data_IF_973356769389
#
_entry.id   IF_973356769389
#
_cell.length_a   1.000
_cell.length_b   1.000
_cell.length_c   1.000
_cell.angle_alpha   90.00
_cell.angle_beta   90.00
_cell.angle_gamma   90.00
#
_symmetry.space_group_name_H-M   'P 1'
#
loop_
_entity.id
_entity.type
_entity.pdbx_description
1 polymer ?
#
# COMPACT_ATOMS: atom_id res chain seq x y z
N UNK A 1 16.87 31.64 -3.13
CA UNK A 1 15.45 31.33 -3.97
C UNK A 1 15.39 30.54 -2.56
N UNK A 2 13.35 30.69 -2.40
CA UNK A 2 12.68 30.34 -1.21
C UNK A 2 12.56 28.58 -1.52
N UNK A 3 13.37 28.28 -0.05
CA UNK A 3 13.71 26.76 0.40
C UNK A 3 12.27 26.10 0.34
N UNK A 4 11.81 27.15 1.24
CA UNK A 4 10.46 26.89 2.06
C UNK A 4 9.06 26.35 1.18
N UNK A 5 8.89 27.12 0.28
CA UNK A 5 7.78 26.89 -0.72
C UNK A 5 8.00 25.50 -1.86
N UNK A 6 8.85 25.13 -1.66
CA UNK A 6 9.07 23.56 -2.46
C UNK A 6 8.67 22.60 -1.46
N UNK A 7 9.52 22.69 -0.25
CA UNK A 7 9.37 21.79 0.99
C UNK A 7 7.95 21.73 1.22
N UNK A 8 6.86 22.98 1.30
CA UNK A 8 5.60 22.93 1.41
C UNK A 8 4.98 22.36 1.22
N UNK A 9 5.10 21.73 -0.62
CA UNK A 9 4.54 21.34 -1.83
C UNK A 9 4.27 20.11 -1.74
N UNK A 10 5.87 19.80 -1.45
CA UNK A 10 6.29 18.00 -1.26
C UNK A 10 5.52 17.73 -0.15
N UNK A 11 5.65 17.85 1.20
CA UNK A 11 4.68 17.82 1.93
C UNK A 11 3.32 17.50 1.91
N UNK A 12 2.46 18.18 1.45
CA UNK A 12 1.45 18.16 0.96
C UNK A 12 1.17 17.41 -0.28
N UNK A 13 1.80 17.17 -1.25
CA UNK A 13 1.83 16.11 -2.20
C UNK A 13 1.91 14.92 -1.25
N UNK A 14 2.85 14.32 -0.69
CA UNK A 14 3.49 13.34 0.31
C UNK A 14 1.91 13.11 1.33
N UNK A 15 1.60 14.11 1.59
CA UNK A 15 0.06 13.63 3.08
C UNK A 15 -0.79 13.38 1.89
N UNK A 16 -1.37 14.01 1.03
CA UNK A 16 -2.60 13.48 -0.58
C UNK A 16 -2.10 12.22 -0.41
N UNK A 17 -1.00 11.70 -0.32
CA UNK A 17 -0.58 9.96 -1.05
C UNK A 17 -1.10 9.26 -0.20
N UNK A 18 -0.55 9.47 1.08
CA UNK A 18 -0.84 9.03 1.81
C UNK A 18 -2.67 8.83 2.70
N UNK A 19 -2.98 9.34 2.37
CA UNK A 19 -4.68 10.12 2.56
C UNK A 19 -5.18 8.89 1.76
N UNK A 20 -4.89 8.95 0.07
CA UNK A 20 -5.03 7.98 -0.81
C UNK A 20 -5.35 7.07 -0.73
N UNK A 21 -3.73 6.02 0.06
CA UNK A 21 -3.38 4.98 0.07
C UNK A 21 -4.49 4.15 1.46
N UNK A 22 -4.53 5.35 2.18
CA UNK A 22 -5.88 5.03 3.74
C UNK A 22 -7.01 4.41 3.22
N UNK A 23 -7.83 6.07 1.80
CA UNK A 23 -8.68 5.32 1.71
C UNK A 23 -9.21 4.08 0.53
N UNK A 24 -7.92 3.84 -0.01
CA UNK A 24 -7.46 2.24 -0.82
C UNK A 24 -7.96 1.38 0.04
N UNK A 25 -6.99 1.45 0.98
CA UNK A 25 -6.74 0.25 2.07
C UNK A 25 -7.96 -0.42 2.87
N UNK A 26 -8.98 0.84 2.90
CA UNK A 26 -10.09 1.35 3.95
C UNK A 26 -9.88 0.79 5.72
N UNK A 27 -10.32 1.39 6.00
CA UNK A 27 -10.54 0.94 7.56
C UNK A 27 -9.86 0.04 8.14
N UNK A 28 -10.24 -1.01 8.02
CA UNK A 28 -9.67 -2.65 8.47
C UNK A 28 -8.68 -3.30 7.67
N UNK A 29 -8.47 -2.77 6.70
CA UNK A 29 -6.82 -2.96 6.93
C UNK A 29 -6.21 -2.19 6.88
N UNK A 30 -6.20 -0.82 6.96
CA UNK A 30 -5.48 0.08 7.50
C UNK A 30 -4.82 -0.29 9.00
N UNK A 31 -6.29 -0.59 9.75
CA UNK A 31 -5.88 -0.94 11.55
C UNK A 31 -4.82 -2.17 11.42
N UNK A 32 -4.71 -2.53 10.26
CA UNK A 32 -3.80 -4.34 10.54
C UNK A 32 -2.58 -3.68 10.69
N UNK A 33 -2.03 -2.34 9.93
CA UNK A 33 -0.65 -1.87 10.18
C UNK A 33 0.00 -1.32 11.54
N UNK A 34 -0.83 -1.42 12.42
CA UNK A 34 -1.18 -1.18 13.97
C UNK A 34 -0.86 -2.50 14.51
N UNK A 35 -1.32 -3.79 14.62
CA UNK A 35 -1.30 -4.80 14.90
C UNK A 35 0.13 -5.48 14.95
N UNK A 36 0.62 -5.52 16.28
CA UNK A 36 1.95 -6.06 15.93
C UNK A 36 2.48 -7.74 15.89
N UNK A 37 0.65 -8.60 15.85
CA UNK A 37 0.87 -9.68 15.92
C UNK A 37 0.92 -10.08 14.00
N UNK A 38 0.46 -8.83 13.02
CA UNK A 38 0.32 -9.36 11.74
C UNK A 38 1.70 -9.49 11.50
N UNK A 39 1.96 -10.29 10.56
CA UNK A 39 3.06 -10.82 9.51
C UNK A 39 3.15 -9.78 8.18
N UNK A 40 2.24 -10.45 7.36
CA UNK A 40 1.62 -10.41 5.86
C UNK A 40 0.24 -10.31 5.98
N UNK A 41 -0.24 -9.22 4.79
CA UNK A 41 -1.25 -8.84 4.89
C UNK A 41 -1.23 -9.25 3.06
N UNK A 42 -2.23 -10.26 2.73
CA UNK A 42 -2.21 -10.61 1.14
C UNK A 42 -3.47 -9.99 0.29
N UNK A 43 -3.60 -9.69 -0.86
CA UNK A 43 -5.03 -9.75 -1.78
C UNK A 43 -4.54 -10.08 -2.28
N UNK A 44 -5.67 -10.96 -2.98
CA UNK A 44 -5.55 -12.19 -4.24
C UNK A 44 -6.42 -11.37 -5.63
N UNK A 45 -5.88 -11.21 -6.49
CA UNK A 45 -6.58 -10.86 -8.03
C UNK A 45 -8.46 -10.84 -7.60
N UNK A 46 -8.65 -11.65 -7.38
CA UNK A 46 -10.21 -12.00 -7.02
C UNK A 46 -10.57 -11.02 -6.03
N UNK A 47 -10.36 -10.36 -5.16
CA UNK A 47 -9.94 -9.62 -4.38
C UNK A 47 -9.83 -9.98 -2.62
N UNK A 48 -9.96 -10.78 -2.38
CA UNK A 48 -9.97 -11.64 -1.43
C UNK A 48 -8.77 -11.56 -0.38
N UNK A 49 -9.02 -10.92 0.39
CA UNK A 49 -7.79 -10.54 1.83
C UNK A 49 -7.53 -11.94 2.45
N UNK A 50 -6.37 -12.01 2.77
CA UNK A 50 -5.77 -12.72 3.86
C UNK A 50 -4.54 -11.79 4.83
N UNK A 51 -4.45 -12.65 6.10
CA UNK A 51 -3.41 -12.24 7.32
C UNK A 51 -2.90 -13.30 7.81
N UNK A 52 -1.53 -13.13 7.56
CA UNK A 52 -0.81 -13.93 8.14
C UNK A 52 -0.33 -13.42 9.93
N UNK A 53 -1.07 -14.23 11.14
CA UNK A 53 -0.55 -13.49 12.29
C UNK A 53 0.68 -14.52 12.75
N UNK A 54 1.62 -13.99 13.63
CA UNK A 54 2.14 -14.46 14.36
C UNK A 54 1.94 -16.24 15.10
N UNK A 55 2.35 -17.19 15.30
CA UNK A 55 1.24 -18.26 15.69
C UNK A 55 0.91 -18.57 15.43
N UNK A 56 -0.11 -18.27 14.65
CA UNK A 56 -1.82 -18.56 14.12
C UNK A 56 -1.74 -18.85 12.62
N UNK A 57 -1.08 -18.46 11.59
CA UNK A 57 -1.19 -18.76 10.10
C UNK A 57 -1.83 -18.08 9.41
N UNK A 58 -2.29 -18.26 8.47
CA UNK A 58 -2.67 -17.38 7.33
C UNK A 58 -4.36 -17.47 8.04
N UNK A 59 -5.11 -16.32 8.02
CA UNK A 59 -6.79 -16.47 8.26
C UNK A 59 -7.31 -15.58 6.86
N UNK A 60 -8.81 -15.67 6.32
CA UNK A 60 -9.16 -14.81 5.31
C UNK A 60 -9.86 -13.83 6.82
N UNK A 61 -9.58 -12.54 5.56
CA UNK A 61 -9.68 -11.18 6.50
C UNK A 61 -11.02 -10.57 6.08
N UNK A 62 -11.40 -10.72 4.53
CA UNK A 62 -12.52 -10.31 3.94
C UNK A 62 -12.32 -10.07 2.21
N UNK A 63 -12.58 -8.87 1.81
CA UNK A 63 -13.08 -8.50 0.42
C UNK A 63 -12.03 -7.08 0.72
N UNK A 64 -11.72 -6.95 -0.83
CA UNK A 64 -11.34 -5.46 -1.36
C UNK A 64 -11.91 -5.42 -3.12
N UNK A 65 -12.30 -4.33 -3.33
CA UNK A 65 -12.49 -4.58 -4.58
C UNK A 65 -11.12 -4.80 -5.81
N UNK A 66 -10.87 -5.09 -6.68
CA UNK A 66 -9.81 -5.48 -7.03
C UNK A 66 -9.38 -4.24 -7.71
N UNK A 67 -10.27 -3.24 -8.39
CA UNK A 67 -9.86 -1.72 -8.61
C UNK A 67 -8.96 -1.53 -7.70
N UNK A 68 -9.48 -1.48 -6.36
CA UNK A 68 -8.52 -0.56 -5.48
C UNK A 68 -7.41 -1.42 -5.14
N UNK A 69 -6.86 -2.74 -5.84
CA UNK A 69 -5.83 -3.64 -4.98
C UNK A 69 -4.71 -2.70 -6.70
N UNK A 70 -5.53 -2.56 -7.35
CA UNK A 70 -4.83 -1.54 -8.87
C UNK A 70 -4.26 -0.53 -9.17
N UNK A 71 -5.44 0.42 -7.89
CA UNK A 71 -5.03 1.46 -7.52
C UNK A 71 -3.81 1.73 -6.89
N UNK A 72 -3.97 0.84 -5.85
CA UNK A 72 -2.44 0.69 -4.77
C UNK A 72 -1.58 0.56 -5.65
N UNK A 73 -1.28 0.08 -6.30
CA UNK A 73 -0.12 -0.86 -7.60
C UNK A 73 0.28 0.21 -7.58
N UNK A 74 -0.60 1.09 -8.71
CA UNK A 74 -0.33 2.13 -9.48
C UNK A 74 0.37 3.55 -8.56
N UNK A 75 -0.25 3.58 -7.56
CA UNK A 75 -0.05 5.13 -6.10
C UNK A 75 1.18 4.77 -5.75
N UNK A 76 1.52 3.00 -5.54
CA UNK A 76 2.68 2.32 -4.55
C UNK A 76 3.85 2.90 -5.78
N UNK A 77 3.75 2.64 -7.30
CA UNK A 77 4.75 2.85 -8.31
C UNK A 77 5.02 4.20 -7.96
N UNK A 78 4.44 5.61 -8.27
CA UNK A 78 4.47 6.73 -8.02
C UNK A 78 5.33 6.77 -6.91
N UNK A 79 5.06 6.63 -5.45
CA UNK A 79 5.62 6.71 -4.65
C UNK A 79 7.05 6.54 -4.46
N UNK A 80 7.15 5.41 -5.44
CA UNK A 80 8.53 4.97 -5.24
C UNK A 80 9.30 5.13 -6.96
N UNK A 81 8.55 6.54 -6.87
CA UNK A 81 9.39 6.69 -8.67
C UNK A 81 9.60 5.94 -9.84
N UNK A 82 8.66 4.00 -9.50
CA UNK A 82 8.84 3.75 -10.29
C UNK A 82 7.35 4.02 -11.38
N UNK A 83 7.39 2.54 -12.47
CA UNK A 83 5.81 2.39 -13.29
C UNK A 83 5.49 1.46 -13.45
N UNK A 84 4.24 0.85 -13.25
CA UNK A 84 3.87 -0.09 -13.56
C UNK A 84 3.35 -0.32 -14.75
N UNK A 85 3.69 -1.36 -16.03
CA UNK A 85 3.21 -1.42 -16.66
C UNK A 85 3.03 -3.50 -17.39
N UNK A 86 2.52 -3.74 -18.41
CA UNK A 86 2.75 -4.71 -18.94
C UNK A 86 4.30 -5.35 -18.92
N UNK A 87 4.91 -4.92 -19.46
CA UNK A 87 6.61 -4.76 -19.90
C UNK A 87 7.08 -5.07 -18.32
N UNK A 88 6.64 -4.16 -17.31
CA UNK A 88 7.31 -4.15 -15.86
C UNK A 88 5.98 -4.42 -14.91
N UNK A 89 5.44 -5.96 -15.06
CA UNK A 89 4.35 -6.11 -14.26
C UNK A 89 4.25 -5.83 -12.37
N UNK A 90 5.78 -5.92 -12.24
CA UNK A 90 5.93 -6.16 -10.77
C UNK A 90 6.40 -4.38 -10.20
N UNK A 91 5.80 -4.60 -9.18
CA UNK A 91 5.80 -2.90 -8.02
C UNK A 91 6.67 -3.19 -6.62
N UNK A 92 7.78 -3.17 -6.00
CA UNK A 92 7.84 -3.54 -4.92
C UNK A 92 8.99 -3.08 -4.51
N UNK A 93 9.22 -2.34 -2.82
CA UNK A 93 9.34 -1.47 -2.14
C UNK A 93 9.07 -1.15 -0.80
N UNK A 94 9.24 -0.31 -0.47
CA UNK A 94 9.23 0.32 1.16
C UNK A 94 7.71 1.23 1.44
N UNK A 95 6.68 0.97 1.49
CA UNK A 95 5.85 2.14 2.21
C UNK A 95 6.14 3.19 3.00
N UNK A 96 5.69 4.53 3.18
CA UNK A 96 5.60 5.14 4.17
C UNK A 96 5.61 4.93 5.25
N UNK A 97 6.77 6.18 5.90
CA UNK A 97 6.44 5.52 7.34
C UNK A 97 5.18 5.58 8.09
N UNK A 98 3.96 6.32 7.67
CA UNK A 98 3.07 6.15 8.27
C UNK A 98 2.05 4.49 8.21
N UNK A 99 2.87 3.82 7.68
CA UNK A 99 2.99 2.40 6.87
C UNK A 99 4.24 1.39 7.47
N UNK A 100 4.89 1.91 8.42
CA UNK A 100 5.95 1.36 9.43
C UNK A 100 6.90 1.02 8.53
N UNK A 101 7.50 1.75 7.19
CA UNK A 101 8.02 0.90 6.35
C UNK A 101 7.95 -0.32 6.01
N UNK A 102 6.51 -0.34 6.10
CA UNK A 102 6.14 -2.47 5.25
C UNK A 102 6.93 -2.30 3.85
N UNK A 103 7.04 -3.57 3.95
CA UNK A 103 7.46 -3.96 2.51
C UNK A 103 6.33 -4.47 1.90
N UNK A 104 6.27 -3.90 0.52
CA UNK A 104 5.32 -3.73 -0.10
C UNK A 104 5.36 -4.64 -1.12
N UNK A 105 5.00 -5.52 -2.41
CA UNK A 105 5.24 -6.33 -3.59
C UNK A 105 3.85 -6.64 -3.71
N UNK A 106 3.51 -6.44 -5.27
CA UNK A 106 2.18 -6.97 -5.75
C UNK A 106 2.78 -7.04 -7.70
N UNK A 107 1.61 -7.23 -8.59
CA UNK A 107 1.87 -7.54 -9.69
C UNK A 107 0.91 -7.33 -10.29
N UNK A 108 0.24 -6.86 -11.51
CA UNK A 108 -0.47 -6.36 -12.96
C UNK A 108 -0.09 -8.31 -13.30
N UNK A 109 -1.47 -8.95 -14.42
CA UNK A 109 -1.00 -9.49 -15.10
C UNK A 109 -0.60 -9.38 -16.52
#
# INVERSE_FOLDING_TARGET
>A
MNVNAHDQQEQQAHARRIEQMRRILGLEIAALFDDTGVVEIMANPDGRVFVERLGSGISPLGEIDASRVQSLLGLMADYLHTTVSRDRPIVEGAMPIEFLRSRFAGAIP
#
